data_IF_177579345590
#
_entry.id   IF_177579345590
#
_cell.length_a   1.000
_cell.length_b   1.000
_cell.length_c   1.000
_cell.angle_alpha   90.00
_cell.angle_beta   90.00
_cell.angle_gamma   90.00
#
_symmetry.space_group_name_H-M   'P 1'
#
loop_
_entity.id
_entity.type
_entity.pdbx_description
1 polymer ?
#
# COMPACT_ATOMS: atom_id res chain seq x y z
N UNK A 1 14.54 -6.14 12.21
CA UNK A 1 14.15 -5.21 13.17
C UNK A 1 14.11 -6.15 14.36
N UNK A 2 14.26 -5.80 15.52
CA UNK A 2 14.49 -6.55 16.94
C UNK A 2 13.20 -5.91 17.74
N UNK A 3 12.69 -6.67 18.99
CA UNK A 3 11.15 -6.49 19.67
C UNK A 3 11.06 -5.34 19.92
N UNK A 4 11.98 -4.15 19.88
CA UNK A 4 11.49 -3.01 20.75
C UNK A 4 10.95 -1.95 19.59
N UNK A 5 11.68 -2.34 17.87
CA UNK A 5 11.29 -1.33 17.04
C UNK A 5 10.26 -2.22 16.43
N UNK A 6 9.41 -3.27 16.32
CA UNK A 6 8.11 -3.92 15.80
C UNK A 6 7.35 -3.32 16.83
N UNK A 7 7.79 -2.97 18.24
CA UNK A 7 6.46 -3.20 19.13
C UNK A 7 6.31 -1.56 19.20
N UNK A 8 7.27 -0.41 18.76
CA UNK A 8 7.26 0.65 18.31
C UNK A 8 6.22 1.33 17.02
N UNK A 9 6.67 -0.06 16.07
CA UNK A 9 5.91 0.60 14.61
C UNK A 9 4.36 0.14 15.19
N UNK A 10 3.95 -1.02 15.92
CA UNK A 10 2.77 -0.95 16.01
C UNK A 10 1.60 0.16 17.33
N UNK A 11 2.79 0.51 18.22
CA UNK A 11 2.46 1.94 18.41
C UNK A 11 1.49 2.97 17.59
N UNK A 12 2.82 3.21 16.99
CA UNK A 12 2.31 4.28 15.82
C UNK A 12 1.33 3.87 15.37
N UNK A 13 1.50 3.06 14.38
CA UNK A 13 -0.21 2.07 14.06
C UNK A 13 -1.17 2.41 14.38
N UNK A 14 -1.35 2.15 15.87
CA UNK A 14 -2.43 2.19 16.87
C UNK A 14 -2.94 3.23 16.58
N UNK A 15 -2.29 4.36 16.87
CA UNK A 15 -2.35 6.07 17.22
C UNK A 15 -2.42 6.52 15.78
N UNK A 16 -2.41 6.44 14.92
CA UNK A 16 -2.73 6.92 13.36
C UNK A 16 -3.97 5.81 13.09
N UNK A 17 -4.46 4.94 13.66
CA UNK A 17 -5.87 4.15 13.12
C UNK A 17 -6.76 4.86 14.65
N UNK A 18 -6.52 5.59 15.29
CA UNK A 18 -7.06 5.80 15.86
C UNK A 18 -7.71 7.38 16.27
N UNK A 19 -6.79 7.65 15.77
CA UNK A 19 -7.07 9.37 15.02
C UNK A 19 -7.91 9.09 13.76
N UNK A 20 -7.61 8.26 12.79
CA UNK A 20 -8.67 7.83 11.70
C UNK A 20 -9.89 7.89 12.12
N UNK A 21 -10.15 6.67 12.93
CA UNK A 21 -11.35 6.12 13.64
C UNK A 21 -12.07 7.53 13.89
N UNK A 22 -11.47 8.48 15.39
CA UNK A 22 -11.90 9.57 15.45
C UNK A 22 -12.56 10.65 14.77
N UNK A 23 -11.51 11.13 13.76
CA UNK A 23 -12.21 11.88 12.67
C UNK A 23 -13.16 11.73 11.98
N UNK A 24 -13.48 10.15 11.24
CA UNK A 24 -14.46 9.48 10.79
C UNK A 24 -16.27 10.12 11.42
N UNK A 25 -15.50 9.48 12.78
CA UNK A 25 -16.33 9.72 13.62
C UNK A 25 -17.23 11.61 13.73
N UNK A 26 -16.19 12.08 13.82
CA UNK A 26 -16.03 13.61 13.64
C UNK A 26 -17.28 14.09 12.27
N UNK A 27 -17.03 13.45 11.26
CA UNK A 27 -17.59 13.56 10.16
C UNK A 27 -19.08 13.14 9.83
N UNK A 28 -19.16 12.07 10.96
CA UNK A 28 -20.49 11.46 10.60
C UNK A 28 -20.63 10.56 9.77
N UNK A 29 -18.81 9.75 9.24
CA UNK A 29 -19.00 8.65 8.74
C UNK A 29 -18.47 7.17 9.73
N UNK A 30 -18.63 5.89 9.26
CA UNK A 30 -17.76 4.78 9.93
C UNK A 30 -16.79 4.87 9.70
N UNK A 31 -15.33 4.74 10.74
CA UNK A 31 -14.57 4.21 10.88
C UNK A 31 -13.66 3.45 9.36
N UNK A 32 -14.59 2.27 9.41
CA UNK A 32 -14.57 0.84 8.43
C UNK A 32 -14.38 1.57 6.78
N UNK A 33 -15.44 2.81 7.26
CA UNK A 33 -15.88 3.47 5.62
C UNK A 33 -14.22 4.12 5.37
N UNK A 34 -13.50 4.62 5.71
CA UNK A 34 -11.98 4.92 5.48
C UNK A 34 -10.77 3.94 6.04
N UNK A 35 -10.21 4.25 4.86
CA UNK A 35 -9.18 3.07 4.93
C UNK A 35 -7.45 3.54 4.83
N UNK A 36 -6.77 2.88 5.98
CA UNK A 36 -5.28 3.39 5.71
C UNK A 36 -4.24 2.66 4.94
N UNK A 37 -3.69 3.31 3.91
CA UNK A 37 -2.73 2.65 2.97
C UNK A 37 -1.21 3.18 4.04
N UNK A 38 -0.47 1.89 4.27
CA UNK A 38 0.45 2.11 4.59
C UNK A 38 1.33 2.22 3.53
N UNK A 39 1.88 3.69 3.92
CA UNK A 39 3.40 3.66 2.95
C UNK A 39 4.60 2.85 3.26
N UNK A 40 4.98 2.51 2.35
CA UNK A 40 6.17 1.31 2.63
C UNK A 40 7.14 1.26 1.61
N UNK A 41 7.63 2.42 1.10
CA UNK A 41 8.78 3.10 0.35
C UNK A 41 10.08 3.00 0.82
N UNK A 42 10.80 2.17 0.12
CA UNK A 42 11.69 2.89 0.98
C UNK A 42 12.42 1.52 2.33
N UNK A 43 11.00 1.03 2.81
CA UNK A 43 11.81 0.38 3.81
C UNK A 43 11.17 -1.37 3.42
N UNK A 44 11.92 -1.84 4.18
CA UNK A 44 12.53 -3.78 4.35
C UNK A 44 11.40 -4.39 4.56
N UNK A 45 11.17 -5.46 3.76
CA UNK A 45 10.10 -6.36 4.04
C UNK A 45 9.76 -6.64 5.20
N UNK A 46 10.72 -6.95 6.26
CA UNK A 46 10.48 -6.74 7.48
C UNK A 46 9.32 -5.93 8.23
N UNK A 47 9.48 -4.78 7.85
CA UNK A 47 8.37 -3.73 8.57
C UNK A 47 7.10 -3.93 7.66
N UNK A 48 7.21 -4.29 6.23
CA UNK A 48 5.82 -5.13 6.40
C UNK A 48 5.38 -6.02 6.55
N UNK A 49 5.90 -6.99 7.21
CA UNK A 49 5.51 -8.00 7.96
C UNK A 49 5.37 -7.74 9.31
N UNK A 50 6.17 -6.75 9.78
CA UNK A 50 5.90 -6.33 11.50
C UNK A 50 4.52 -5.34 11.62
N UNK A 51 4.08 -4.58 10.29
CA UNK A 51 2.60 -3.92 10.08
C UNK A 51 1.99 -4.99 10.34
N UNK A 52 1.66 -6.31 9.01
CA UNK A 52 0.92 -7.02 8.33
C UNK A 52 0.44 -8.04 9.88
N UNK A 53 1.55 -8.36 11.05
CA UNK A 53 1.18 -8.86 12.02
C UNK A 53 0.29 -8.04 13.02
N UNK A 54 0.37 -6.80 12.99
CA UNK A 54 -0.84 -5.88 13.69
C UNK A 54 -1.93 -5.27 12.80
N UNK A 55 -2.27 -6.10 11.41
CA UNK A 55 -3.81 -6.01 11.01
C UNK A 55 -3.65 -5.21 9.65
N UNK A 56 -2.43 -4.81 9.41
CA UNK A 56 -2.45 -3.98 8.42
C UNK A 56 -2.46 -4.58 7.08
N UNK A 57 -2.96 -4.72 6.09
CA UNK A 57 -3.21 -5.27 4.92
C UNK A 57 -3.19 -4.38 3.60
N UNK A 58 -3.62 -3.08 3.38
CA UNK A 58 -3.32 -2.11 2.47
C UNK A 58 -1.88 -1.73 2.26
N UNK A 59 -0.97 -1.61 1.58
CA UNK A 59 0.81 -1.29 0.96
C UNK A 59 0.27 -0.20 0.38
N UNK A 60 1.03 1.12 0.14
CA UNK A 60 1.35 1.60 -1.01
C UNK A 60 2.81 2.08 -1.56
N UNK A 61 3.31 1.55 -2.37
CA UNK A 61 4.67 1.57 -3.28
C UNK A 61 4.41 2.54 -4.19
N UNK A 62 6.15 3.45 -4.02
CA UNK A 62 6.07 4.51 -5.10
C UNK A 62 6.71 4.23 -6.15
N UNK A 63 7.54 2.88 -6.23
CA UNK A 63 8.83 2.50 -7.00
C UNK A 63 8.53 1.04 -7.79
N UNK A 64 8.13 0.99 -8.67
CA UNK A 64 7.28 -0.94 -9.13
C UNK A 64 8.36 -1.41 -9.02
N UNK A 65 9.81 -1.80 -9.44
CA UNK A 65 10.67 -2.62 -9.14
C UNK A 65 10.99 -2.95 -7.88
N UNK A 66 10.82 -2.18 -7.14
CA UNK A 66 11.04 -2.48 -5.33
C UNK A 66 9.38 -2.84 -5.15
N UNK A 67 8.43 -3.05 -5.51
CA UNK A 67 7.01 -3.46 -5.13
C UNK A 67 6.96 -5.07 -5.32
N UNK A 68 7.36 -5.14 -6.61
CA UNK A 68 7.47 -6.47 -7.47
C UNK A 68 8.38 -7.09 -6.63
N UNK A 69 9.58 -6.85 -5.97
CA UNK A 69 10.72 -7.30 -5.47
C UNK A 69 9.89 -7.61 -4.06
N UNK A 70 9.07 -6.96 -3.34
CA UNK A 70 8.09 -7.11 -2.44
C UNK A 70 7.40 -7.99 -2.51
N UNK A 71 6.68 -8.09 -3.37
CA UNK A 71 5.34 -8.99 -3.71
C UNK A 71 5.86 -10.70 -3.97
N UNK A 72 7.57 -10.25 -4.47
CA UNK A 72 7.98 -12.14 -4.65
C UNK A 72 8.61 -12.44 -3.41
N UNK A 73 8.70 -11.44 -2.59
CA UNK A 73 9.89 -11.82 -0.87
C UNK A 73 8.13 -12.46 -0.16
N UNK A 74 7.22 -11.75 -0.54
CA UNK A 74 6.33 -12.24 0.52
C UNK A 74 4.76 -12.99 -0.30
N UNK A 75 4.61 -13.95 -1.02
CA UNK A 75 3.66 -14.71 -1.69
C UNK A 75 2.95 -15.21 -1.16
N UNK A 76 3.10 -15.36 0.33
CA UNK A 76 2.20 -16.01 0.65
C UNK A 76 1.89 -15.09 1.62
N UNK A 77 1.57 -13.77 1.63
CA UNK A 77 0.91 -12.81 2.80
C UNK A 77 -0.40 -12.10 1.98
N UNK A 78 -1.49 -12.05 2.47
CA UNK A 78 -2.67 -11.14 1.94
C UNK A 78 -2.57 -10.01 2.21
N UNK A 79 -1.81 -9.28 1.34
CA UNK A 79 -1.57 -8.18 1.14
C UNK A 79 -1.89 -7.69 -0.14
N UNK A 80 -3.18 -6.03 0.48
CA UNK A 80 -3.58 -5.19 -1.14
C UNK A 80 -2.80 -4.26 -1.71
N UNK A 81 -2.23 -4.18 -2.48
CA UNK A 81 -1.11 -3.65 -3.23
C UNK A 81 -1.47 -2.41 -3.56
N UNK A 82 -1.21 -1.38 -3.60
CA UNK A 82 -1.54 -0.18 -3.97
C UNK A 82 -0.46 0.14 -4.70
N UNK A 83 -0.08 0.85 -5.92
CA UNK A 83 0.72 2.31 -6.92
C UNK A 83 0.57 3.41 -6.21
N UNK A 84 1.03 4.42 -5.66
CA UNK A 84 0.88 5.52 -5.09
C UNK A 84 2.28 6.38 -6.13
N UNK A 85 2.66 6.20 -6.19
CA UNK A 85 4.09 6.99 -7.28
C UNK A 85 3.72 7.01 -9.16
N UNK A 86 4.78 7.80 -9.88
CA UNK A 86 4.35 7.58 -11.18
C UNK A 86 4.90 6.50 -11.79
N UNK A 87 4.39 6.45 -12.77
CA UNK A 87 4.20 5.00 -13.53
C UNK A 87 4.60 5.84 -15.25
N UNK A 88 5.89 5.54 -15.52
CA UNK A 88 6.01 5.48 -17.01
C UNK A 88 5.22 4.17 -17.64
N UNK A 89 4.37 5.04 -19.42
CA UNK A 89 3.71 4.30 -19.63
C UNK A 89 4.09 2.98 -20.56
N UNK A 90 5.48 3.02 -20.65
CA UNK A 90 6.27 1.64 -20.83
C UNK A 90 6.64 0.77 -20.08
N UNK A 91 6.50 0.76 -18.67
CA UNK A 91 5.66 0.28 -17.42
C UNK A 91 4.44 -0.44 -17.33
N UNK A 92 3.37 -0.16 -18.12
CA UNK A 92 1.87 -1.12 -17.92
C UNK A 92 2.01 -1.93 -17.49
N UNK A 93 3.10 -2.55 -18.54
CA UNK A 93 2.80 -4.16 -18.43
C UNK A 93 3.40 -5.16 -17.24
N UNK A 94 4.39 -4.29 -16.09
CA UNK A 94 4.63 -4.64 -15.05
C UNK A 94 4.23 -4.13 -13.67
N UNK A 95 2.98 -3.44 -13.93
CA UNK A 95 1.80 -3.02 -12.89
C UNK A 95 0.74 -3.68 -13.29
N UNK A 96 -0.10 -4.17 -14.44
CA UNK A 96 -0.94 -4.16 -14.88
C UNK A 96 -1.14 -6.05 -14.02
N UNK A 97 -2.45 -5.85 -13.22
CA UNK A 97 -2.65 -7.32 -12.26
C UNK A 97 -1.69 -7.34 -11.23
N UNK A 98 -0.87 -6.84 -10.96
CA UNK A 98 0.58 -6.91 -9.78
C UNK A 98 -0.28 -5.29 -8.70
N UNK A 99 -1.25 -4.46 -8.95
CA UNK A 99 -1.77 -3.59 -8.14
C UNK A 99 -3.53 -3.47 -7.87
N UNK A 100 -3.67 -3.48 -6.80
CA UNK A 100 -5.53 -3.67 -6.53
C UNK A 100 -5.97 -2.41 -6.92
N UNK A 101 -4.74 -1.09 -6.93
CA UNK A 101 -4.97 0.42 -7.27
C UNK A 101 -4.09 0.86 -7.86
N UNK A 102 -3.82 0.94 -8.77
CA UNK A 102 -3.40 2.41 -9.59
C UNK A 102 -3.41 4.22 -9.08
N UNK A 103 -2.64 4.90 -7.81
CA UNK A 103 -3.74 6.01 -8.15
C UNK A 103 -3.02 7.16 -8.99
N UNK A 104 -2.15 6.78 -9.82
CA UNK A 104 -1.45 8.17 -10.45
C UNK A 104 -1.57 8.13 -12.13
N UNK A 105 -2.73 8.18 -12.32
CA UNK A 105 -3.20 7.48 -13.80
C UNK A 105 -3.52 9.28 -14.35
N UNK A 106 -2.08 9.63 -14.79
CA UNK A 106 -2.42 11.25 -14.88
C UNK A 106 -2.44 11.38 -16.71
N UNK A 107 -2.38 10.40 -17.50
CA UNK A 107 -2.58 10.94 -19.20
C UNK A 107 -3.32 9.35 -20.03
N UNK A 108 -4.28 10.31 -20.48
CA UNK A 108 -4.60 9.36 -21.38
C UNK A 108 -4.16 8.28 -22.03
N UNK A 109 -2.80 8.03 -22.47
CA UNK A 109 -2.05 7.30 -23.20
C UNK A 109 -1.76 6.15 -22.24
N UNK A 110 -1.31 6.15 -20.90
CA UNK A 110 -1.08 5.56 -20.08
C UNK A 110 -2.53 4.39 -19.51
N UNK A 111 -3.77 5.47 -19.44
CA UNK A 111 -5.26 4.82 -19.18
C UNK A 111 -5.30 4.11 -20.41
N UNK A 112 -5.45 4.34 -21.01
CA UNK A 112 -5.54 3.22 -22.75
C UNK A 112 -4.82 2.56 -22.76
N UNK A 113 -3.17 2.15 -22.37
CA UNK A 113 -2.39 1.48 -22.87
C UNK A 113 -2.97 -0.11 -21.33
N UNK A 114 -3.13 0.67 -20.19
CA UNK A 114 -3.96 0.08 -19.21
C UNK A 114 -5.06 -0.79 -19.25
N UNK A 115 -5.92 -0.04 -20.04
CA UNK A 115 -6.82 -0.83 -20.23
C UNK A 115 -7.08 -1.92 -21.52
N UNK A 116 -6.13 -1.79 -22.33
CA UNK A 116 -5.31 -2.84 -23.54
C UNK A 116 -5.42 -4.27 -22.97
N UNK A 117 -4.16 -4.38 -21.20
CA UNK A 117 -3.84 -5.22 -20.72
C UNK A 117 -4.39 -5.82 -19.91
N UNK A 118 -5.81 -4.77 -19.59
CA UNK A 118 -7.24 -6.11 -18.93
C UNK A 118 -7.22 -7.03 -19.10
#
# INVERSE_FOLDING_TARGET
MNPSETAALGERLEAVRGRLAGAARIAGRKPEDVRLIAVSKLHPVEAILAAYGFGQRVFGENYVQEALAKQEALPDLDVEWHCIGHVQTNKAKDVTGRFALIHTVDNLKFAETLARRL
#
